data_IF_413390704088
#
_entry.id   IF_413390704088
#
_cell.length_a   1.000
_cell.length_b   1.000
_cell.length_c   1.000
_cell.angle_alpha   90.00
_cell.angle_beta   90.00
_cell.angle_gamma   90.00
#
_symmetry.space_group_name_H-M   'P 1'
#
loop_
_entity.id
_entity.type
_entity.pdbx_description
1 polymer ?
#
# COMPACT_ATOMS: atom_id res chain seq x y z
N UNK A 1 12.32 -14.82 -18.69
CA UNK A 1 11.25 -14.25 -17.90
C UNK A 1 11.10 -15.04 -16.84
N UNK A 2 11.09 -15.18 -15.65
CA UNK A 2 10.85 -16.14 -14.88
C UNK A 2 8.83 -16.07 -14.39
N UNK A 3 8.64 -15.02 -14.32
CA UNK A 3 7.39 -14.46 -14.21
C UNK A 3 6.46 -13.38 -15.01
N UNK A 4 6.04 -13.38 -16.23
CA UNK A 4 6.09 -12.85 -17.36
C UNK A 4 4.32 -12.38 -16.74
N UNK A 5 3.45 -13.01 -15.70
CA UNK A 5 2.33 -12.63 -15.49
C UNK A 5 2.70 -11.77 -14.68
N UNK A 6 3.34 -11.61 -13.92
CA UNK A 6 3.65 -10.23 -12.57
C UNK A 6 4.07 -9.23 -12.97
N UNK A 7 4.45 -9.03 -14.61
CA UNK A 7 4.84 -7.85 -15.17
C UNK A 7 3.71 -7.38 -16.20
N UNK A 8 2.92 -8.14 -16.50
CA UNK A 8 1.45 -7.94 -16.95
C UNK A 8 0.55 -7.74 -15.99
N UNK A 9 0.67 -7.94 -14.74
CA UNK A 9 -0.46 -7.75 -13.80
C UNK A 9 -0.28 -6.05 -13.87
N UNK A 10 1.50 -5.85 -13.26
CA UNK A 10 1.75 -4.55 -13.10
C UNK A 10 1.30 -3.61 -13.75
N UNK A 11 1.16 -4.03 -15.20
CA UNK A 11 1.14 -2.79 -16.50
C UNK A 11 -0.34 -2.92 -16.44
N UNK A 12 -1.19 -3.70 -16.16
CA UNK A 12 -2.70 -3.84 -16.48
C UNK A 12 -3.22 -3.10 -14.91
N UNK A 13 -2.42 -3.09 -14.14
CA UNK A 13 -3.31 -2.51 -13.05
C UNK A 13 -3.36 -1.05 -12.52
N UNK A 14 -4.37 -0.54 -12.39
CA UNK A 14 -4.79 0.88 -11.81
C UNK A 14 -4.00 1.11 -10.73
N UNK A 15 -2.79 2.34 -10.69
CA UNK A 15 -2.48 2.35 -9.43
C UNK A 15 -2.78 3.86 -8.54
N UNK A 16 -3.17 3.52 -7.29
CA UNK A 16 -3.38 5.00 -6.35
C UNK A 16 -1.93 4.81 -5.55
N UNK A 17 -1.07 5.36 -6.33
CA UNK A 17 0.41 5.24 -5.78
C UNK A 17 1.32 6.81 -5.87
N UNK A 18 2.30 6.96 -4.99
CA UNK A 18 2.96 7.97 -5.81
C UNK A 18 3.77 7.51 -6.55
N UNK A 19 3.90 9.03 -8.06
CA UNK A 19 4.65 8.38 -8.93
C UNK A 19 6.34 7.86 -8.99
N UNK A 20 6.58 8.75 -8.00
CA UNK A 20 8.43 8.43 -7.67
C UNK A 20 8.60 6.79 -6.98
N UNK A 21 7.85 6.37 -6.22
CA UNK A 21 7.39 5.30 -5.39
C UNK A 21 6.98 3.99 -6.78
N UNK A 22 6.45 4.47 -7.94
CA UNK A 22 5.64 3.75 -8.78
C UNK A 22 7.22 3.27 -9.50
N UNK A 23 7.87 4.50 -10.10
CA UNK A 23 9.23 4.28 -11.06
C UNK A 23 10.22 3.64 -9.90
N UNK A 24 9.97 3.60 -8.89
CA UNK A 24 11.04 2.33 -7.72
C UNK A 24 10.31 0.95 -7.78
N UNK A 25 9.34 0.73 -7.42
CA UNK A 25 8.54 -0.42 -8.07
C UNK A 25 8.78 -0.71 -9.45
N UNK A 26 8.83 -0.42 -10.13
CA UNK A 26 8.91 -0.51 -11.90
C UNK A 26 10.24 -0.77 -11.83
N UNK A 27 10.96 -0.47 -11.35
CA UNK A 27 12.90 -1.41 -11.65
C UNK A 27 13.17 -1.87 -11.12
N UNK A 28 12.47 -2.25 -9.99
CA UNK A 28 12.55 -3.52 -8.80
C UNK A 28 12.10 -5.22 -9.65
N UNK A 29 10.49 -4.86 -10.50
CA UNK A 29 10.21 -5.60 -11.18
C UNK A 29 11.00 -5.53 -12.53
N UNK A 30 11.52 -4.96 -13.40
CA UNK A 30 12.23 -5.13 -14.48
C UNK A 30 13.61 -5.47 -14.09
N UNK A 31 14.35 -5.11 -12.90
CA UNK A 31 15.13 -5.95 -12.44
C UNK A 31 15.45 -7.39 -12.38
N UNK A 32 14.14 -7.76 -11.70
CA UNK A 32 13.59 -9.60 -11.40
C UNK A 32 13.23 -9.87 -12.71
N UNK A 33 12.74 -9.39 -13.79
CA UNK A 33 11.87 -10.10 -14.49
C UNK A 33 11.23 -9.71 -15.83
N UNK A 34 12.34 -8.20 -16.20
CA UNK A 34 12.60 -7.43 -17.48
C UNK A 34 13.94 -8.04 -18.24
N UNK A 35 13.95 -7.97 -19.46
CA UNK A 35 15.29 -7.56 -20.34
C UNK A 35 16.56 -6.95 -19.95
N UNK A 36 17.73 -7.26 -19.88
CA UNK A 36 18.95 -6.12 -19.76
C UNK A 36 18.41 -4.89 -20.07
N UNK A 37 17.78 -4.58 -21.48
CA UNK A 37 17.48 -3.58 -21.80
C UNK A 37 16.32 -2.18 -21.02
N UNK A 38 15.65 -2.77 -20.74
CA UNK A 38 14.43 -2.62 -19.91
C UNK A 38 15.14 -1.80 -18.34
N UNK A 39 15.83 -2.44 -17.64
CA UNK A 39 16.90 -1.83 -16.63
C UNK A 39 17.57 -0.48 -17.07
N UNK A 40 18.37 -0.81 -17.98
CA UNK A 40 19.02 0.71 -18.51
C UNK A 40 18.42 1.86 -18.64
N UNK A 41 16.67 1.47 -19.20
CA UNK A 41 16.02 2.74 -19.36
C UNK A 41 15.17 3.23 -18.22
N UNK A 42 15.09 2.26 -16.92
CA UNK A 42 14.63 2.41 -15.55
C UNK A 42 15.61 3.58 -14.97
N UNK A 43 16.80 2.73 -14.63
CA UNK A 43 17.51 3.09 -13.97
C UNK A 43 18.02 4.77 -14.18
N UNK A 44 17.95 5.22 -15.68
CA UNK A 44 18.42 6.09 -16.20
C UNK A 44 17.44 7.52 -15.57
N UNK A 45 15.97 6.92 -14.98
CA UNK A 45 15.01 8.00 -14.90
C UNK A 45 15.27 8.27 -12.96
N UNK A 46 15.93 7.54 -12.66
CA UNK A 46 15.93 7.28 -11.06
C UNK A 46 17.17 8.07 -10.57
N UNK A 47 17.20 9.21 -9.48
CA UNK A 47 17.84 9.87 -8.61
C UNK A 47 17.39 9.48 -7.18
N UNK A 48 18.48 8.54 -6.52
CA UNK A 48 18.32 7.67 -5.43
C UNK A 48 18.01 8.92 -4.37
N UNK A 49 17.08 8.01 -3.60
CA UNK A 49 16.61 8.88 -2.28
C UNK A 49 15.57 8.37 -1.58
N UNK A 50 15.48 7.12 -1.41
CA UNK A 50 15.54 6.33 -0.09
C UNK A 50 16.04 4.91 0.00
N UNK A 51 16.66 4.03 0.69
CA UNK A 51 16.91 2.92 0.60
C UNK A 51 15.52 2.23 1.30
N UNK A 52 15.09 0.95 0.67
CA UNK A 52 13.54 0.49 1.00
C UNK A 52 14.12 -0.13 2.22
N UNK A 53 13.10 0.11 3.46
CA UNK A 53 13.30 -0.63 4.44
C UNK A 53 12.54 -1.81 4.48
N UNK A 54 12.58 -3.17 4.72
CA UNK A 54 11.93 -4.28 4.76
C UNK A 54 10.95 -4.38 5.72
N UNK A 55 9.30 -4.09 5.55
CA UNK A 55 8.64 -4.21 5.96
C UNK A 55 8.63 -5.71 6.89
N UNK A 56 8.22 -5.74 7.59
CA UNK A 56 7.91 -6.76 8.53
C UNK A 56 6.30 -7.19 8.55
N UNK A 57 6.23 -8.33 8.51
CA UNK A 57 4.57 -8.77 8.03
C UNK A 57 3.70 -7.59 8.90
N UNK A 58 2.85 -7.57 9.07
CA UNK A 58 1.71 -6.59 9.79
C UNK A 58 0.97 -7.44 10.76
N UNK A 59 1.67 -8.08 11.42
CA UNK A 59 1.07 -8.18 12.65
C UNK A 59 0.10 -7.63 13.96
N UNK A 60 -1.07 -7.37 14.35
CA UNK A 60 -1.75 -6.26 14.85
C UNK A 60 -0.70 -6.21 16.45
N UNK A 61 -0.35 -5.01 16.72
CA UNK A 61 0.32 -5.32 17.96
C UNK A 61 -1.17 -4.32 19.25
N UNK A 62 -0.78 -5.00 20.41
CA UNK A 62 -1.48 -4.29 21.77
C UNK A 62 -0.42 -3.57 21.92
N UNK A 63 -1.37 -2.29 22.50
CA UNK A 63 -0.83 -1.56 23.61
C UNK A 63 -2.00 -1.25 24.76
N UNK A 64 -2.27 -1.90 26.07
CA UNK A 64 -3.26 -2.15 26.81
C UNK A 64 -4.25 -2.88 25.96
N UNK A 65 -5.33 -2.11 26.10
CA UNK A 65 -7.14 -2.27 25.08
C UNK A 65 -7.07 -1.76 23.79
N UNK A 66 -6.13 -1.12 23.60
CA UNK A 66 -6.24 -0.42 22.23
C UNK A 66 -5.03 -1.81 21.25
N UNK A 67 -5.95 -1.63 20.03
CA UNK A 67 -4.31 -2.65 18.71
C UNK A 67 -4.37 -1.60 18.35
N UNK A 68 -2.81 -2.08 17.62
CA UNK A 68 -2.27 -0.80 16.75
C UNK A 68 -2.01 -1.65 15.00
N UNK A 69 -2.73 -1.23 13.93
CA UNK A 69 -2.24 -2.02 12.59
C UNK A 69 -1.83 -1.45 11.96
N UNK A 70 -0.45 -1.69 11.72
CA UNK A 70 0.56 -1.17 10.72
C UNK A 70 -0.06 -1.25 9.35
N UNK A 71 0.08 -0.51 8.44
CA UNK A 71 -0.39 -0.03 7.38
C UNK A 71 0.97 0.34 6.54
N UNK A 72 1.43 -0.63 5.99
CA UNK A 72 3.35 -0.11 5.72
C UNK A 72 3.66 -0.88 4.39
N UNK A 73 4.46 -0.23 3.71
CA UNK A 73 4.90 -0.34 2.39
C UNK A 73 3.63 -0.07 1.14
N UNK A 74 3.62 -0.93 0.03
CA UNK A 74 2.55 -0.79 -1.02
C UNK A 74 1.56 -1.73 -0.78
N UNK A 75 0.22 -0.98 -1.07
CA UNK A 75 -0.73 -1.94 -0.47
C UNK A 75 -1.45 -2.71 -2.00
N UNK A 76 -1.70 -3.77 -2.36
CA UNK A 76 -2.20 -4.66 -2.84
C UNK A 76 -3.44 -5.78 -2.40
N UNK A 77 -4.21 -6.15 -3.29
CA UNK A 77 -5.79 -6.89 -3.04
C UNK A 77 -4.80 -7.78 -1.99
N UNK A 78 -4.33 -8.79 -2.75
CA UNK A 78 -4.15 -10.08 -1.77
C UNK A 78 -2.63 -10.15 -1.34
N UNK A 79 -2.68 -10.76 -0.21
CA UNK A 79 -1.21 -11.41 0.29
C UNK A 79 -0.38 -12.53 -0.58
N UNK A 80 0.92 -11.59 -0.67
CA UNK A 80 1.79 -12.59 -1.49
C UNK A 80 2.03 -11.87 -3.13
N UNK A 81 1.17 -10.76 -3.06
CA UNK A 81 1.49 -10.03 -4.31
C UNK A 81 2.77 -9.12 -4.80
N UNK A 82 3.18 -8.94 -3.69
CA UNK A 82 4.08 -8.04 -3.48
C UNK A 82 5.24 -9.10 -2.25
N UNK A 83 5.14 -9.86 -1.51
CA UNK A 83 5.72 -10.69 -0.48
C UNK A 83 7.32 -11.55 -1.27
N UNK A 84 7.54 -11.03 -2.63
CA UNK A 84 8.43 -11.96 -2.98
C UNK A 84 9.72 -10.94 -3.33
N UNK A 85 9.69 -9.41 -2.68
CA UNK A 85 10.61 -8.26 -2.82
C UNK A 85 10.87 -7.17 -1.29
N UNK A 86 10.14 -7.13 -1.04
CA UNK A 86 9.85 -5.98 0.06
C UNK A 86 9.04 -5.62 1.41
N UNK A 87 7.69 -6.81 1.01
CA UNK A 87 6.50 -6.79 2.25
C UNK A 87 5.91 -5.69 2.25
N UNK A 88 4.47 -5.77 1.53
CA UNK A 88 3.27 -4.80 1.57
C UNK A 88 2.43 -4.94 2.31
N UNK A 89 1.46 -3.79 2.55
CA UNK A 89 -0.10 -4.21 2.94
C UNK A 89 -1.24 -5.11 2.19
N UNK A 90 -2.00 -6.12 2.53
CA UNK A 90 -2.98 -6.39 1.72
C UNK A 90 -4.26 -5.50 2.30
N UNK A 91 -4.87 -4.86 1.02
CA UNK A 91 -6.44 -4.87 1.96
C UNK A 91 -7.04 -5.71 2.34
N UNK A 92 -7.05 -6.96 1.52
CA UNK A 92 -8.03 -7.85 2.65
C UNK A 92 -7.30 -8.47 3.69
N UNK A 93 -5.93 -8.48 4.57
CA UNK A 93 -5.38 -8.11 5.86
C UNK A 93 -5.98 -7.36 6.75
N UNK A 94 -6.10 -6.15 6.13
CA UNK A 94 -6.83 -4.80 7.04
C UNK A 94 -7.90 -5.36 7.03
N UNK A 95 -8.92 -5.16 6.05
CA UNK A 95 -10.30 -6.27 6.54
C UNK A 95 -10.39 -7.13 7.63
N UNK A 96 -9.90 -8.29 7.31
CA UNK A 96 -9.42 -9.48 8.06
C UNK A 96 -9.22 -9.29 9.80
N UNK A 97 -8.24 -8.22 9.72
CA UNK A 97 -8.03 -7.66 10.96
C UNK A 97 -8.63 -7.21 11.62
N UNK A 98 -9.14 -5.85 11.16
CA UNK A 98 -10.40 -5.00 11.51
C UNK A 98 -11.66 -5.31 12.49
N UNK A 99 -12.09 -6.59 11.54
CA UNK A 99 -13.31 -7.89 11.35
C UNK A 99 -13.36 -8.28 12.76
N UNK A 100 -11.76 -9.13 12.84
CA UNK A 100 -11.47 -9.58 14.25
C UNK A 100 -11.31 -8.86 15.40
N UNK A 101 -11.08 -7.45 15.09
CA UNK A 101 -10.45 -6.46 16.22
C UNK A 101 -11.79 -5.82 16.64
N UNK A 102 -12.68 -6.10 16.00
CA UNK A 102 -14.46 -5.28 16.21
C UNK A 102 -14.94 -6.62 16.96
N UNK A 103 -15.12 -7.53 17.29
CA UNK A 103 -15.33 -8.37 17.50
C UNK A 103 -14.81 -9.35 19.02
N UNK A 104 -13.24 -8.49 19.01
CA UNK A 104 -12.95 -8.72 20.48
C UNK A 104 -13.42 -8.00 21.31
N UNK A 105 -14.18 -8.17 22.62
CA UNK A 105 -14.49 -7.45 23.56
C UNK A 105 -13.45 -7.00 24.25
N UNK A 106 -12.06 -7.27 24.36
CA UNK A 106 -10.84 -6.38 25.21
C UNK A 106 -10.44 -5.85 24.43
N UNK A 107 -10.81 -4.90 23.08
CA UNK A 107 -10.40 -4.14 22.45
C UNK A 107 -11.20 -2.74 21.94
N UNK A 108 -11.07 -1.72 22.96
CA UNK A 108 -11.60 -0.38 23.20
C UNK A 108 -11.97 0.63 21.78
N UNK A 109 -10.68 0.37 21.09
CA UNK A 109 -10.23 0.76 20.27
C UNK A 109 -9.01 0.56 19.12
N UNK A 110 -9.07 0.83 17.67
CA UNK A 110 -8.07 0.47 17.09
C UNK A 110 -7.79 1.62 15.86
N UNK A 111 -5.76 1.73 15.89
CA UNK A 111 -4.75 2.62 15.18
C UNK A 111 -4.55 2.00 14.16
N UNK A 112 -4.93 2.70 13.02
CA UNK A 112 -4.41 2.04 11.51
C UNK A 112 -2.70 3.11 11.59
N UNK A 113 -1.63 2.27 11.43
CA UNK A 113 -0.51 3.38 11.93
C UNK A 113 -0.06 3.24 10.44
N UNK A 114 0.46 4.56 9.66
CA UNK A 114 0.39 4.33 8.36
C UNK A 114 1.88 4.59 8.11
N UNK A 115 2.26 3.75 7.30
CA UNK A 115 3.70 4.28 6.50
C UNK A 115 3.87 4.09 4.94
N UNK A 116 2.78 4.16 4.09
CA UNK A 116 3.04 3.85 2.90
C UNK A 116 2.61 4.90 1.75
N UNK A 117 3.40 4.60 0.43
CA UNK A 117 2.95 5.13 -0.80
C UNK A 117 2.22 5.63 -1.39
N UNK A 118 0.73 3.97 -1.28
CA UNK A 118 -0.01 3.71 -1.61
C UNK A 118 0.08 2.59 -2.72
N UNK A 119 -0.76 2.28 -3.13
CA UNK A 119 -0.63 1.25 -4.22
C UNK A 119 -2.03 1.03 -5.01
N UNK A 120 -1.84 -0.71 -5.45
CA UNK A 120 -3.36 -1.02 -5.80
C UNK A 120 -4.65 -0.45 -5.54
N UNK A 121 -5.48 0.40 -6.95
CA UNK A 121 -6.69 0.53 -6.83
C UNK A 121 -7.72 -0.36 -6.16
N UNK A 122 -7.32 -2.04 -6.27
CA UNK A 122 -8.43 -3.22 -6.25
C UNK A 122 -8.19 -3.46 -4.83
N UNK A 123 -9.20 -3.59 -3.92
CA UNK A 123 -9.68 -3.61 -2.70
C UNK A 123 -9.65 -2.46 -1.76
N UNK A 124 -9.49 -1.93 -2.10
CA UNK A 124 -9.02 -0.11 -1.26
C UNK A 124 -10.18 0.21 -1.08
N UNK A 125 -11.54 0.55 -1.85
CA UNK A 125 -12.99 0.50 -1.55
C UNK A 125 -13.47 -0.45 -0.24
N UNK A 126 -13.26 -1.82 -0.85
CA UNK A 126 -13.84 -2.32 0.46
C UNK A 126 -12.99 -2.59 1.57
N UNK A 127 -11.55 -2.42 1.67
CA UNK A 127 -11.17 -2.13 2.81
C UNK A 127 -11.74 -0.92 3.64
N UNK A 128 -11.58 0.65 2.78
CA UNK A 128 -12.66 1.71 2.88
C UNK A 128 -13.97 1.57 3.88
N UNK A 129 -14.64 0.97 2.90
CA UNK A 129 -16.02 0.27 3.82
C UNK A 129 -15.58 -0.39 4.84
N UNK A 130 -14.72 -1.37 4.69
CA UNK A 130 -14.76 -1.96 5.86
C UNK A 130 -14.67 -1.17 7.59
N UNK A 131 -13.60 -0.36 7.26
CA UNK A 131 -12.99 1.01 8.23
C UNK A 131 -14.14 1.47 8.77
N UNK A 132 -15.14 2.35 7.49
CA UNK A 132 -16.92 2.53 7.91
C UNK A 132 -17.33 2.21 8.58
N UNK A 133 -17.62 0.73 8.55
CA UNK A 133 -18.79 -0.24 9.16
C UNK A 133 -17.97 -0.35 10.28
N UNK A 134 -16.61 -0.43 10.50
CA UNK A 134 -15.90 -0.76 12.34
C UNK A 134 -16.20 0.36 13.20
N UNK A 135 -15.60 1.38 12.46
CA UNK A 135 -15.67 2.70 13.28
C UNK A 135 -17.09 3.35 14.00
N UNK A 136 -18.31 2.20 12.88
CA UNK A 136 -19.52 2.86 14.03
C UNK A 136 -19.78 2.32 15.17
N UNK A 137 -18.73 0.90 15.68
CA UNK A 137 -19.05 0.09 16.65
C UNK A 137 -17.37 0.55 17.57
N UNK A 138 -16.39 0.66 17.25
CA UNK A 138 -15.21 0.71 17.96
C UNK A 138 -14.04 2.07 17.25
N UNK A 139 -14.05 3.04 18.14
CA UNK A 139 -13.26 4.39 17.49
C UNK A 139 -11.96 3.52 16.67
N UNK A 140 -11.95 3.88 15.40
CA UNK A 140 -10.60 3.43 14.09
C UNK A 140 -10.03 5.00 14.28
N UNK A 141 -9.09 5.30 14.92
CA UNK A 141 -7.70 6.44 14.16
C UNK A 141 -6.87 5.61 13.34
N UNK A 142 -6.58 6.73 12.68
CA UNK A 142 -5.24 7.08 11.88
C UNK A 142 -4.65 7.69 11.81
N UNK A 143 -3.14 7.46 11.82
CA UNK A 143 -1.99 7.61 12.16
C UNK A 143 -1.27 8.17 10.71
N UNK A 144 -1.04 8.90 10.07
CA UNK A 144 0.24 8.97 8.99
C UNK A 144 2.05 8.95 10.15
N UNK A 145 2.47 8.13 10.07
CA UNK A 145 4.01 8.23 10.72
C UNK A 145 4.92 8.55 9.81
N UNK A 146 5.08 8.56 8.75
CA UNK A 146 5.72 8.74 7.68
C UNK A 146 5.43 9.27 6.55
N UNK A 147 4.89 8.21 5.81
CA UNK A 147 3.54 8.87 4.70
C UNK A 147 1.98 7.88 4.75
N UNK A 148 1.04 8.87 4.67
CA UNK A 148 -0.13 7.69 4.00
C UNK A 148 -0.62 8.71 2.67
N UNK A 149 -0.27 8.11 1.84
CA UNK A 149 -0.11 8.46 0.48
C UNK A 149 -1.34 7.51 -0.86
N UNK A 150 -1.77 8.68 -1.43
CA UNK A 150 -2.78 7.77 -2.34
C UNK A 150 -3.95 7.05 -2.10
N UNK A 151 -3.23 5.70 -1.64
CA UNK A 151 -4.24 4.70 -1.31
C UNK A 151 -4.19 4.53 0.14
N UNK A 152 -3.43 4.86 0.31
CA UNK A 152 -3.27 4.79 2.25
C UNK A 152 -4.11 6.18 2.41
N UNK A 153 -3.40 7.43 1.89
CA UNK A 153 -4.44 8.53 1.99
C UNK A 153 -5.69 7.84 2.11
N UNK A 154 -6.38 7.20 0.90
CA UNK A 154 -8.06 7.10 0.54
C UNK A 154 -8.54 6.03 1.95
N UNK A 155 -7.31 5.28 2.88
CA UNK A 155 -8.11 4.86 3.88
C UNK A 155 -8.01 5.54 5.41
N UNK A 156 -6.74 5.88 5.13
CA UNK A 156 -6.69 7.23 6.47
C UNK A 156 -7.92 8.09 6.52
N UNK A 157 -8.44 8.33 5.13
CA UNK A 157 -9.85 9.55 5.18
C UNK A 157 -10.79 8.85 5.53
N UNK A 158 -11.01 7.49 5.78
CA UNK A 158 -12.25 7.04 6.37
C UNK A 158 -12.17 6.49 7.74
N UNK A 159 -10.96 6.52 8.60
CA UNK A 159 -10.82 6.72 9.87
C UNK A 159 -11.89 7.65 10.68
N UNK A 160 -11.81 7.40 11.80
CA UNK A 160 -12.80 8.36 13.05
C UNK A 160 -12.29 9.66 13.15
N UNK A 161 -11.17 9.49 13.59
CA UNK A 161 -10.00 10.65 12.89
C UNK A 161 -9.06 10.40 12.82
N UNK A 162 -8.47 11.46 11.45
CA UNK A 162 -7.11 10.93 11.11
C UNK A 162 -5.79 12.00 11.80
N UNK A 163 -4.72 11.65 11.93
CA UNK A 163 -3.70 12.44 12.76
C UNK A 163 -2.43 12.33 11.60
N UNK A 164 -1.59 13.35 11.53
CA UNK A 164 -0.20 13.09 10.87
C UNK A 164 0.82 13.65 12.03
N UNK A 165 2.01 12.80 11.44
CA UNK A 165 2.97 12.92 12.56
C UNK A 165 3.76 14.48 12.21
N UNK A 166 4.51 15.36 13.14
CA UNK A 166 4.76 16.49 12.44
C UNK A 166 5.78 16.53 10.90
N UNK A 167 6.70 15.22 10.77
CA UNK A 167 7.12 15.62 9.86
C UNK A 167 6.60 14.44 8.99
N UNK A 168 5.64 14.35 9.05
CA UNK A 168 4.86 13.19 7.97
C UNK A 168 4.00 13.88 6.77
N UNK A 169 4.02 12.65 6.10
CA UNK A 169 3.39 13.69 4.50
C UNK A 169 2.17 12.63 4.42
N UNK A 170 0.53 13.44 3.99
CA UNK A 170 -0.33 12.75 3.46
C UNK A 170 -0.59 13.63 2.10
N UNK A 171 -1.91 12.92 1.48
CA UNK A 171 -1.96 13.22 0.01
C UNK A 171 -1.90 12.80 -1.04
N UNK A 172 -1.28 12.94 -2.35
CA UNK A 172 -0.96 12.34 -3.32
C UNK A 172 -2.56 11.59 -3.91
N UNK A 173 -3.76 12.80 -3.80
CA UNK A 173 -5.08 12.10 -4.01
C UNK A 173 -4.98 11.60 -5.62
N UNK A 174 -5.29 11.05 -6.61
CA UNK A 174 -5.08 10.61 -7.99
C UNK A 174 -5.00 8.96 -7.93
N UNK A 175 -5.48 8.74 -9.47
CA UNK A 175 -5.64 7.13 -9.68
C UNK A 175 -4.79 7.31 -11.00
N UNK A 176 -4.17 6.61 -11.86
CA UNK A 176 -3.72 6.61 -12.96
C UNK A 176 -3.23 4.99 -13.29
N UNK A 177 -3.40 5.06 -14.46
CA UNK A 177 -2.53 3.51 -15.45
C UNK A 177 -1.35 3.94 -16.50
N UNK A 178 -0.80 3.07 -16.86
CA UNK A 178 0.05 3.21 -17.49
C UNK A 178 -0.51 2.64 -19.03
N UNK A 179 -0.46 2.55 -19.98
CA UNK A 179 -0.70 2.64 -21.40
C UNK A 179 0.82 2.34 -22.33
N UNK A 180 1.31 1.30 -22.80
CA UNK A 180 2.22 1.02 -23.55
C UNK A 180 1.49 0.89 -25.20
N UNK A 181 1.70 1.93 -26.12
CA UNK A 181 1.70 1.39 -27.61
C UNK A 181 2.53 0.95 -28.13
N UNK A 182 2.09 -0.38 -28.28
CA UNK A 182 3.29 -1.23 -29.09
C UNK A 182 2.56 -0.94 -31.04
N UNK A 183 2.18 -0.58 -31.56
CA UNK A 183 1.36 -0.44 -32.96
C UNK A 183 2.79 -0.19 -33.44
N UNK A 184 4.05 0.20 -33.33
CA UNK A 184 5.32 0.45 -34.21
C UNK A 184 5.87 -0.79 -33.95
N UNK A 185 5.60 -2.08 -33.19
CA UNK A 185 6.58 -3.26 -32.97
C UNK A 185 6.22 -4.00 -33.26
N UNK A 186 4.72 -3.88 -34.23
CA UNK A 186 4.19 -5.09 -35.07
C UNK A 186 4.40 -4.71 -36.61
#
# INVERSE_FOLDING_TARGET
MKHPHLLAWALSTPWAMRPDSMAAYAMVLAAHYGTPGALAAAVSNFQAGSEPQAAAPSSSRRSGNVAVVPVTGPIVEWPGQIDMCEGGTSTRQISAALTELEADDSVVGIVLAFSTPGGSVYGVQEAGDTINRVKGRKPVYGVAQSLAASAGYWLLSQCTEAYCSPGGEVGSIGVYTAHENVAKAL
#
